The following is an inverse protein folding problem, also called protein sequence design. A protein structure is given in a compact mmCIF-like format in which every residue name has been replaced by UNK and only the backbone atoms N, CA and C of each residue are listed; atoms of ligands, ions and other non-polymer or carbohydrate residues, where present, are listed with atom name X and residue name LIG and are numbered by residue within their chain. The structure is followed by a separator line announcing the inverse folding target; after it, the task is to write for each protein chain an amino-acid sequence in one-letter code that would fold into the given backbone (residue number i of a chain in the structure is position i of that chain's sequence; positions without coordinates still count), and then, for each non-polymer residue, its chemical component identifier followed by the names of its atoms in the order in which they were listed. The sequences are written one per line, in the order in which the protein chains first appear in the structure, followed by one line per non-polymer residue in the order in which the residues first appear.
data_IF_953958887275
#
_entry.id   IF_953958887275
#
_cell.length_a   1.000
_cell.length_b   1.000
_cell.length_c   1.000
_cell.angle_alpha   90.00
_cell.angle_beta   90.00
_cell.angle_gamma   90.00
#
_symmetry.space_group_name_H-M   'P 1'
#
loop_
_entity.id
_entity.type
_entity.pdbx_description
1 polymer ?
#
# COMPACT_ATOMS: atom_id res chain seq x y z
N UNK A 1 -34.92 10.54 31.20
CA UNK A 1 -33.71 9.71 31.69
C UNK A 1 -34.21 8.40 30.34
N UNK A 2 -33.57 8.37 29.36
CA UNK A 2 -33.88 7.72 28.45
C UNK A 2 -34.06 6.35 28.88
N UNK A 3 -34.67 5.33 28.30
CA UNK A 3 -34.95 4.17 28.88
C UNK A 3 -34.48 3.45 28.68
N UNK A 4 -33.54 2.48 29.26
CA UNK A 4 -32.61 1.46 29.31
C UNK A 4 -33.06 0.68 28.42
N UNK A 5 -33.91 0.19 28.47
CA UNK A 5 -34.71 -1.08 27.64
C UNK A 5 -34.53 -0.50 25.83
N UNK A 6 -35.15 0.70 25.76
CA UNK A 6 -35.00 1.37 24.65
C UNK A 6 -33.64 1.49 23.76
N UNK A 7 -31.88 1.75 25.20
CA UNK A 7 -31.20 1.88 24.63
C UNK A 7 -30.83 0.44 24.11
N UNK A 8 -31.05 -0.76 24.76
CA UNK A 8 -30.67 -1.74 24.62
C UNK A 8 -31.43 -2.16 23.06
N UNK A 9 -32.64 -1.94 22.71
CA UNK A 9 -33.05 -2.31 21.47
C UNK A 9 -32.68 -1.57 20.31
N UNK A 10 -32.45 -0.41 20.55
CA UNK A 10 -30.98 0.32 19.88
C UNK A 10 -30.19 0.11 19.57
N UNK A 11 -28.92 -0.76 20.14
CA UNK A 11 -28.04 -0.98 20.06
C UNK A 11 -28.24 -2.83 19.33
N UNK A 12 -28.65 -3.67 19.86
CA UNK A 12 -28.91 -4.98 19.44
C UNK A 12 -29.82 -4.92 18.44
N UNK A 13 -30.81 -4.41 18.07
CA UNK A 13 -32.00 -4.78 16.63
C UNK A 13 -30.98 -4.87 15.56
N UNK A 14 -29.91 -3.28 15.37
CA UNK A 14 -29.31 -3.22 14.13
C UNK A 14 -27.95 -4.45 14.06
N UNK A 15 -27.36 -4.90 15.08
CA UNK A 15 -26.05 -5.67 14.84
C UNK A 15 -26.97 -7.13 14.87
N UNK A 16 -28.24 -7.57 15.20
CA UNK A 16 -28.88 -8.77 14.94
C UNK A 16 -29.12 -9.05 13.36
N UNK A 17 -29.71 -7.70 12.42
CA UNK A 17 -29.84 -7.55 11.45
C UNK A 17 -29.00 -7.46 10.53
N UNK A 18 -27.75 -7.65 11.14
CA UNK A 18 -26.58 -7.20 10.14
C UNK A 18 -25.79 -8.82 9.97
N UNK A 19 -25.78 -9.58 11.31
CA UNK A 19 -25.06 -10.74 11.87
C UNK A 19 -25.24 -11.48 10.40
N UNK A 20 -26.48 -11.83 9.97
CA UNK A 20 -27.02 -12.92 9.40
C UNK A 20 -26.39 -12.53 7.59
N UNK A 21 -26.48 -10.98 7.23
CA UNK A 21 -26.22 -11.01 6.34
C UNK A 21 -24.10 -11.14 6.06
N UNK A 22 -23.41 -10.84 6.85
CA UNK A 22 -22.22 -10.96 6.86
C UNK A 22 -22.11 -12.31 7.00
N UNK A 23 -22.48 -13.53 7.91
CA UNK A 23 -22.64 -15.21 7.64
C UNK A 23 -23.00 -15.28 6.17
N UNK A 24 -23.89 -14.95 5.55
CA UNK A 24 -24.21 -15.27 4.42
C UNK A 24 -22.91 -14.54 3.19
N UNK A 25 -22.15 -13.46 3.71
CA UNK A 25 -21.30 -13.02 2.37
C UNK A 25 -20.23 -13.50 2.73
N UNK A 26 -19.94 -14.53 4.45
CA UNK A 26 -18.62 -15.30 4.44
C UNK A 26 -18.67 -16.64 3.47
N UNK A 27 -20.00 -17.26 3.76
CA UNK A 27 -20.29 -18.68 3.51
C UNK A 27 -20.01 -18.34 2.07
N UNK A 28 -20.43 -17.62 1.35
CA UNK A 28 -19.95 -17.21 -0.20
C UNK A 28 -18.83 -16.89 -0.46
N UNK A 29 -17.91 -16.94 0.45
CA UNK A 29 -16.49 -16.54 -0.13
C UNK A 29 -16.03 -17.92 -0.42
N UNK A 30 -16.35 -18.59 -1.42
CA UNK A 30 -15.19 -19.31 -1.72
C UNK A 30 -13.87 -18.87 -2.05
N UNK A 31 -12.58 -19.52 -0.74
CA UNK A 31 -11.59 -19.13 -1.41
C UNK A 31 -10.60 -20.31 -2.06
N UNK A 32 -11.05 -19.97 -3.70
CA UNK A 32 -10.35 -20.60 -4.76
C UNK A 32 -8.84 -20.86 -4.28
N UNK A 33 -8.40 -21.58 -4.30
CA UNK A 33 -7.40 -22.48 -3.85
C UNK A 33 -6.38 -21.38 -4.51
N UNK A 34 -5.65 -20.94 -4.02
CA UNK A 34 -4.26 -19.41 -4.35
C UNK A 34 -3.52 -20.52 -5.27
N UNK A 35 -3.68 -19.99 -6.80
CA UNK A 35 -3.10 -20.03 -7.57
C UNK A 35 -1.90 -20.81 -7.51
N UNK A 36 -1.44 -21.62 -7.97
CA UNK A 36 -0.08 -22.14 -7.28
C UNK A 36 1.01 -21.64 -8.94
N UNK A 37 1.15 -20.49 -8.88
CA UNK A 37 1.70 -19.26 -9.54
C UNK A 37 2.63 -19.23 -8.30
N UNK A 38 3.51 -20.09 -8.97
CA UNK A 38 5.24 -19.94 -8.23
C UNK A 38 5.80 -18.45 -8.61
N UNK A 39 5.95 -17.98 -7.59
CA UNK A 39 6.66 -16.49 -8.03
C UNK A 39 8.14 -16.28 -9.04
N UNK A 40 8.22 -17.53 -9.68
CA UNK A 40 8.83 -18.27 -10.53
C UNK A 40 8.37 -16.71 -11.92
N UNK A 41 6.87 -16.72 -12.49
CA UNK A 41 6.39 -16.23 -13.41
C UNK A 41 5.92 -14.83 -13.32
N UNK A 42 6.14 -14.31 -12.05
CA UNK A 42 5.65 -12.56 -11.93
C UNK A 42 6.88 -12.11 -11.36
N UNK A 43 7.93 -13.02 -11.08
CA UNK A 43 9.24 -12.49 -11.02
C UNK A 43 10.23 -12.35 -11.96
N UNK A 44 10.21 -12.35 -12.87
CA UNK A 44 11.05 -13.17 -14.31
C UNK A 44 11.33 -14.46 -13.74
N UNK A 45 11.64 -15.41 -14.84
CA UNK A 45 11.33 -17.02 -14.73
C UNK A 45 13.02 -16.97 -14.85
N UNK A 46 13.45 -18.34 -14.09
CA UNK A 46 14.67 -18.99 -14.08
C UNK A 46 15.94 -18.58 -15.19
N UNK A 47 15.43 -17.94 -16.47
CA UNK A 47 16.08 -17.58 -17.51
C UNK A 47 16.19 -15.97 -17.38
N UNK A 48 15.57 -15.58 -17.30
CA UNK A 48 15.67 -13.69 -16.78
C UNK A 48 16.52 -13.12 -15.83
N UNK A 49 17.55 -12.05 -15.92
CA UNK A 49 19.00 -11.96 -15.07
C UNK A 49 18.27 -10.62 -14.31
N UNK A 50 17.45 -10.74 -13.72
CA UNK A 50 16.96 -10.00 -13.35
C UNK A 50 16.97 -8.12 -13.66
N UNK A 51 17.45 -8.15 -14.53
CA UNK A 51 17.74 -6.95 -15.50
C UNK A 51 16.70 -5.90 -15.87
N UNK A 52 15.11 -6.30 -16.34
CA UNK A 52 14.06 -5.97 -16.31
C UNK A 52 13.80 -5.07 -15.56
N UNK A 53 13.26 -6.20 -13.94
CA UNK A 53 12.58 -5.99 -12.63
C UNK A 53 13.46 -4.79 -12.12
N UNK A 54 15.12 -5.08 -12.50
CA UNK A 54 16.09 -3.86 -11.54
C UNK A 54 15.75 -2.25 -12.70
N UNK A 55 15.56 -2.29 -13.60
CA UNK A 55 15.23 -1.18 -13.98
C UNK A 55 14.10 -0.65 -13.69
N UNK A 56 13.04 -1.44 -13.65
CA UNK A 56 11.21 -1.40 -13.32
C UNK A 56 11.73 -0.45 -11.60
N UNK A 57 12.48 -1.15 -10.97
CA UNK A 57 12.37 -0.92 -9.41
C UNK A 57 13.12 -0.11 -9.40
N UNK A 58 14.08 0.31 -10.16
CA UNK A 58 15.35 1.85 -10.31
C UNK A 58 14.51 3.22 -10.74
N UNK A 59 13.52 2.64 -11.48
CA UNK A 59 12.78 3.81 -11.98
C UNK A 59 11.18 4.24 -11.27
N UNK A 60 11.23 3.28 -9.97
CA UNK A 60 10.21 3.41 -8.76
C UNK A 60 11.10 3.52 -7.13
N UNK A 61 11.89 4.72 -7.17
CA UNK A 61 12.33 4.33 -5.67
C UNK A 61 12.09 5.06 -4.09
N UNK A 62 11.88 4.91 -3.09
CA UNK A 62 13.45 3.52 -2.92
C UNK A 62 12.92 2.28 -1.43
N UNK A 63 14.08 1.42 -1.68
CA UNK A 63 14.44 0.93 -0.38
C UNK A 63 16.65 0.95 -0.31
N UNK A 64 16.60 0.47 -1.21
CA UNK A 64 17.97 0.40 -2.13
C UNK A 64 19.43 1.25 -2.62
N UNK A 65 18.09 2.46 -2.92
CA UNK A 65 18.84 3.46 -3.50
C UNK A 65 19.99 4.23 -2.59
N UNK A 66 19.96 3.29 -1.40
CA UNK A 66 20.99 3.91 -0.20
C UNK A 66 22.33 3.76 -0.27
N UNK A 67 23.07 3.32 -0.49
CA UNK A 67 24.37 2.55 -0.68
C UNK A 67 25.24 3.55 -1.41
N UNK A 68 25.06 3.83 -2.77
CA UNK A 68 26.13 4.34 -3.57
C UNK A 68 26.17 5.95 -4.43
N UNK A 69 25.03 6.75 -4.23
CA UNK A 69 25.05 7.89 -4.76
C UNK A 69 24.67 9.10 -3.70
N UNK A 70 24.62 9.05 -2.74
CA UNK A 70 24.44 10.46 -1.72
C UNK A 70 25.70 11.37 -2.37
N UNK A 71 25.92 11.81 -3.26
CA UNK A 71 26.44 13.18 -3.80
C UNK A 71 25.82 14.14 -3.08
N UNK A 72 26.95 14.56 -1.81
CA UNK A 72 26.12 15.86 -0.95
C UNK A 72 25.75 17.15 -1.51
N UNK A 73 24.27 17.03 -1.80
CA UNK A 73 23.93 17.99 -2.43
C UNK A 73 22.15 18.18 -2.21
N UNK A 74 22.10 18.55 -1.01
CA UNK A 74 20.48 19.11 -1.16
C UNK A 74 19.87 19.48 -1.86
N UNK A 75 18.62 19.37 -2.56
CA UNK A 75 17.97 20.56 -3.51
C UNK A 75 16.74 20.79 -2.16
N UNK A 76 16.62 22.18 -2.66
CA UNK A 76 15.42 22.68 -2.17
C UNK A 76 14.16 23.42 -3.10
N UNK A 77 13.02 22.45 -2.75
CA UNK A 77 11.77 22.56 -3.36
C UNK A 77 11.33 24.37 -3.47
N UNK A 78 11.21 24.89 -4.98
CA UNK A 78 11.27 25.90 -5.33
C UNK A 78 9.67 26.28 -4.97
N UNK A 79 8.67 25.05 -4.37
CA UNK A 79 7.00 25.84 -4.25
C UNK A 79 7.31 25.47 -2.65
N UNK A 80 7.51 24.95 -1.91
CA UNK A 80 7.59 24.90 -0.41
C UNK A 80 9.02 25.23 0.56
N UNK A 81 10.16 25.18 -0.23
CA UNK A 81 11.40 25.65 0.04
C UNK A 81 11.70 24.39 1.04
N UNK A 82 11.10 23.79 1.43
CA UNK A 82 11.67 21.92 1.90
C UNK A 82 12.98 21.68 1.33
N UNK A 83 14.05 21.15 1.81
CA UNK A 83 14.91 20.38 1.63
C UNK A 83 14.74 18.89 1.58
N UNK A 84 15.38 18.53 0.30
CA UNK A 84 15.25 17.47 -0.41
C UNK A 84 16.47 16.88 -0.64
N UNK A 85 16.81 15.48 -0.56
CA UNK A 85 17.93 14.48 -1.44
C UNK A 85 17.46 14.74 -2.34
N UNK A 86 18.71 14.80 -3.43
CA UNK A 86 18.79 14.60 -4.91
C UNK A 86 18.36 14.14 -5.71
N UNK A 87 18.50 12.46 -4.96
CA UNK A 87 17.78 10.94 -5.15
C UNK A 87 16.34 11.10 -5.62
N UNK A 88 15.34 12.21 -4.78
CA UNK A 88 13.93 12.12 -5.02
C UNK A 88 13.34 12.94 -5.92
N UNK A 89 12.75 12.22 -6.88
CA UNK A 89 11.49 13.13 -7.95
C UNK A 89 11.01 13.77 -7.65
N UNK A 90 10.46 13.96 -6.23
CA UNK A 90 9.63 14.36 -5.76
C UNK A 90 9.50 15.03 -4.37
N UNK A 91 9.36 16.24 -3.45
CA UNK A 91 9.65 16.74 -2.70
C UNK A 91 8.45 16.25 -1.94
N UNK A 92 9.11 15.80 -0.64
CA UNK A 92 9.05 15.09 0.72
C UNK A 92 7.76 16.19 1.66
N UNK A 93 7.98 17.13 1.15
CA UNK A 93 7.25 18.07 2.00
C UNK A 93 5.54 18.77 1.54
N UNK A 94 5.67 18.57 -0.01
CA UNK A 94 4.77 19.00 -1.06
C UNK A 94 3.87 18.11 -1.73
N UNK A 95 4.77 16.62 -2.08
CA UNK A 95 4.76 15.91 -3.06
C UNK A 95 4.58 17.00 -4.76
N UNK A 96 4.70 17.68 -4.90
CA UNK A 96 5.41 18.43 -5.68
C UNK A 96 6.50 17.72 -6.73
N UNK A 97 6.97 17.85 -8.10
CA UNK A 97 8.32 17.17 -8.69
C UNK A 97 9.32 18.51 -8.30
N UNK A 98 10.50 18.09 -7.84
CA UNK A 98 11.23 19.04 -7.58
C UNK A 98 12.38 19.33 -8.59
#
# INVERSE_FOLDING_TARGET
MPDNALLWLLLVVPIAAQVPLLWFMMNRIEIDEAPDYTGAEIWGGEEDDGAAYRRELGDSGPATARTEAATDGKTRCQHCGTENDPAYRYCQGCARRL
#
